data_IF_715566209208
#
_entry.id   IF_715566209208
#
_cell.length_a   1.000
_cell.length_b   1.000
_cell.length_c   1.000
_cell.angle_alpha   90.00
_cell.angle_beta   90.00
_cell.angle_gamma   90.00
#
_symmetry.space_group_name_H-M   'P 1'
#
loop_
_entity.id
_entity.type
_entity.pdbx_description
1 polymer ?
#
# COMPACT_ATOMS: atom_id res chain seq x y z
N UNK A 1 -4.23 -15.15 -4.29
CA UNK A 1 -4.07 -13.86 -3.78
C UNK A 1 -3.44 -13.75 -2.44
N UNK A 2 -1.96 -13.32 -2.20
CA UNK A 2 -1.55 -12.61 -0.53
C UNK A 2 -1.83 -11.02 -0.39
N UNK A 3 -2.92 -10.75 -0.46
CA UNK A 3 -3.28 -9.33 0.52
C UNK A 3 -2.72 -9.10 1.22
N UNK A 4 -2.04 -8.08 2.02
CA UNK A 4 -1.84 -7.85 3.25
C UNK A 4 -2.12 -6.30 3.71
N UNK A 5 -2.26 -6.47 4.99
CA UNK A 5 -3.10 -5.11 5.26
C UNK A 5 -1.86 -4.46 6.45
N UNK A 6 -2.33 -3.63 6.74
CA UNK A 6 -1.02 -2.88 7.62
C UNK A 6 -1.82 -1.61 8.06
N UNK A 7 -1.82 -1.32 9.09
CA UNK A 7 -2.40 -0.33 9.61
C UNK A 7 -1.53 0.49 10.44
N UNK A 8 -1.16 2.02 10.20
CA UNK A 8 0.14 2.61 11.06
C UNK A 8 -0.75 4.12 11.53
N UNK A 9 -0.47 4.31 12.83
CA UNK A 9 -0.63 5.61 13.20
C UNK A 9 0.08 6.43 13.54
N UNK A 10 0.22 7.99 12.34
CA UNK A 10 1.31 9.02 12.53
C UNK A 10 -0.13 9.85 13.36
N UNK A 11 0.68 10.39 14.40
CA UNK A 11 -0.18 11.36 15.18
C UNK A 11 -1.67 11.30 15.15
N UNK A 12 -2.37 12.32 14.91
CA UNK A 12 -3.69 11.86 14.73
C UNK A 12 -4.61 10.81 13.30
N UNK A 13 -3.26 10.54 12.34
CA UNK A 13 -4.16 10.54 11.40
C UNK A 13 -3.47 8.66 11.37
N UNK A 14 -4.86 7.99 11.01
CA UNK A 14 -4.61 6.43 10.51
C UNK A 14 -4.24 6.29 9.19
N UNK A 15 -3.32 5.38 8.90
CA UNK A 15 -3.36 5.32 7.70
C UNK A 15 -3.25 4.03 7.32
N UNK A 16 -3.88 2.99 6.47
CA UNK A 16 -4.47 1.82 5.66
C UNK A 16 -4.18 1.44 5.16
N UNK A 17 -3.01 0.35 4.88
CA UNK A 17 -1.95 0.38 3.66
C UNK A 17 -2.26 -1.18 3.48
N UNK A 18 -3.02 -1.29 2.31
CA UNK A 18 -2.97 -2.74 1.70
C UNK A 18 -1.89 -2.81 0.41
N UNK A 19 -1.15 -4.12 0.60
CA UNK A 19 -0.36 -4.17 -0.57
C UNK A 19 -0.60 -5.74 -0.94
N UNK A 20 0.18 -6.07 -1.85
CA UNK A 20 0.38 -7.59 -2.49
C UNK A 20 0.78 -7.58 -3.79
N UNK A 21 0.86 -8.99 -4.16
CA UNK A 21 0.48 -9.48 -5.60
C UNK A 21 -1.06 -9.65 -6.16
N UNK A 22 -1.44 -8.99 -7.27
CA UNK A 22 -2.58 -9.36 -7.87
C UNK A 22 -1.76 -9.89 -9.09
N UNK A 23 -3.14 -11.39 -9.09
CA UNK A 23 -3.11 -12.13 -10.07
C UNK A 23 -3.68 -12.04 -11.11
N UNK A 24 -4.62 -11.12 -11.29
CA UNK A 24 -5.47 -10.58 -12.92
C UNK A 24 -4.50 -9.56 -13.62
N UNK A 25 -3.85 -8.77 -13.05
CA UNK A 25 -3.11 -7.77 -13.69
C UNK A 25 -1.54 -8.18 -13.81
N UNK A 26 -1.68 -9.25 -12.95
CA UNK A 26 0.52 -10.18 -12.90
C UNK A 26 1.41 -8.49 -12.24
N UNK A 27 0.46 -7.82 -11.31
CA UNK A 27 1.22 -6.89 -10.91
C UNK A 27 1.44 -6.28 -9.32
N UNK A 28 2.47 -6.08 -8.91
CA UNK A 28 2.03 -5.61 -7.38
C UNK A 28 1.72 -4.69 -7.15
N UNK A 29 1.31 -3.78 -5.97
CA UNK A 29 0.48 -2.82 -5.35
C UNK A 29 0.38 -2.30 -4.21
N UNK A 30 0.52 -1.83 -4.20
CA UNK A 30 0.30 -0.78 -2.70
C UNK A 30 -0.68 0.32 -2.27
N UNK A 31 -1.59 0.15 -1.97
CA UNK A 31 -2.67 0.95 -1.60
C UNK A 31 -2.60 1.82 -0.55
N UNK A 32 -2.75 3.33 -0.21
CA UNK A 32 -3.07 3.52 0.49
C UNK A 32 -4.08 4.11 0.92
N UNK A 33 -4.69 3.99 2.16
CA UNK A 33 -6.41 4.90 2.45
C UNK A 33 -5.83 5.84 4.07
N UNK A 34 -5.92 6.85 3.62
CA UNK A 34 -6.32 8.02 5.01
C UNK A 34 -7.92 7.71 5.26
N UNK A 35 -7.70 7.37 6.41
CA UNK A 35 -8.89 6.99 7.62
C UNK A 35 -9.42 8.78 7.56
N UNK A 36 -10.92 8.90 7.63
CA UNK A 36 -10.91 9.99 7.95
C UNK A 36 -11.32 10.91 6.60
N UNK A 37 -10.37 10.94 5.75
CA UNK A 37 -10.39 11.74 4.32
C UNK A 37 -10.99 10.92 3.11
N UNK A 38 -12.30 11.33 2.55
CA UNK A 38 -12.78 10.49 1.18
C UNK A 38 -11.76 10.86 0.31
N UNK A 39 -10.95 11.81 -0.07
CA UNK A 39 -10.12 11.96 -1.14
C UNK A 39 -8.78 11.30 -1.17
N UNK A 40 -8.72 10.86 0.34
CA UNK A 40 -6.89 10.62 0.58
C UNK A 40 -6.22 9.05 -0.04
N UNK A 41 -6.56 8.86 -0.84
CA UNK A 41 -6.43 7.73 -1.61
C UNK A 41 -5.34 7.29 -2.56
N UNK A 42 -4.20 6.90 -2.18
CA UNK A 42 -3.30 6.49 -3.62
C UNK A 42 -2.70 5.34 -3.04
N UNK A 43 -3.10 4.71 -4.56
CA UNK A 43 -3.07 3.39 -5.33
C UNK A 43 -1.57 3.50 -5.75
N UNK A 44 -0.53 2.77 -5.82
CA UNK A 44 0.59 2.46 -7.00
C UNK A 44 0.53 1.48 -7.22
N UNK A 45 1.00 0.93 -8.85
CA UNK A 45 1.21 -0.03 -10.00
C UNK A 45 2.50 -0.28 -9.58
N UNK A 46 2.95 -1.61 -9.98
CA UNK A 46 4.62 -2.08 -10.12
C UNK A 46 4.34 -3.42 -10.27
N UNK A 47 5.47 -3.50 -11.79
CA UNK A 47 5.65 -4.14 -12.55
C UNK A 47 7.04 -4.75 -12.17
N UNK A 48 7.72 -4.10 -11.16
CA UNK A 48 9.07 -5.23 -10.84
C UNK A 48 9.08 -4.71 -9.90
N UNK A 49 9.62 -6.14 -8.84
CA UNK A 49 9.50 -6.56 -7.38
C UNK A 49 10.18 -5.48 -6.98
N UNK A 50 11.13 -5.36 -6.87
CA UNK A 50 12.64 -4.58 -6.59
C UNK A 50 11.67 -3.17 -5.91
N UNK A 51 11.47 -2.66 -7.02
CA UNK A 51 10.66 -1.31 -7.18
C UNK A 51 9.64 -1.27 -5.86
N UNK A 52 8.65 -2.04 -5.79
CA UNK A 52 7.56 -2.38 -5.23
C UNK A 52 7.78 -2.48 -3.41
N UNK A 53 9.60 -3.63 -3.74
CA UNK A 53 10.09 -3.71 -2.19
C UNK A 53 10.88 -2.27 -1.68
N UNK A 54 11.20 -1.52 -2.72
CA UNK A 54 12.17 -0.37 -1.85
C UNK A 54 10.54 0.58 -1.33
N UNK A 55 9.52 0.78 -1.96
CA UNK A 55 8.47 1.48 -2.24
C UNK A 55 7.98 0.87 -0.17
N UNK A 56 7.73 -0.07 -0.42
CA UNK A 56 6.68 -0.84 0.68
C UNK A 56 7.80 -0.86 1.53
N UNK A 57 9.18 -0.96 1.79
CA UNK A 57 9.61 -0.60 3.00
C UNK A 57 9.98 0.88 3.92
N UNK A 58 9.04 2.49 3.03
CA UNK A 58 9.35 3.25 3.09
C UNK A 58 8.28 3.79 4.41
N UNK A 59 7.07 2.56 3.42
CA UNK A 59 6.32 2.80 4.32
C UNK A 59 5.82 1.82 5.96
N UNK A 60 6.75 0.65 6.18
CA UNK A 60 6.92 -0.08 6.84
C UNK A 60 7.84 0.46 7.93
N UNK A 61 9.10 0.93 7.69
CA UNK A 61 9.84 1.81 8.74
C UNK A 61 10.42 2.59 8.12
#
# INVERSE_FOLDING_TARGET
>A
MSRKYRTIYKDAIQLNIFYGWDIDVKQWFIDVKLKGFEQGNLTKWFTSKEKYRKTLKKFTI
#
